data_IF_710773960222
#
_entry.id   IF_710773960222
#
_cell.length_a   1.000
_cell.length_b   1.000
_cell.length_c   1.000
_cell.angle_alpha   90.00
_cell.angle_beta   90.00
_cell.angle_gamma   90.00
#
_symmetry.space_group_name_H-M   'P 1'
#
loop_
_entity.id
_entity.type
_entity.pdbx_description
1 polymer ?
#
# COMPACT_ATOMS: atom_id res chain seq x y z
N UNK A 1 -1.78 -48.48 0.18
CA UNK A 1 -0.61 -47.84 0.67
C UNK A 1 0.50 -46.96 -0.29
N UNK A 2 0.74 -47.43 -2.00
CA UNK A 2 1.77 -46.68 -2.41
C UNK A 2 1.23 -45.23 -3.17
N UNK A 3 -0.14 -45.14 -3.33
CA UNK A 3 -0.70 -43.98 -3.56
C UNK A 3 -0.78 -43.08 -2.99
N UNK A 4 -0.49 -43.27 -1.18
CA UNK A 4 -0.45 -42.28 -0.14
C UNK A 4 0.80 -42.18 0.10
N UNK A 5 1.96 -42.97 -0.41
CA UNK A 5 3.40 -42.68 0.04
C UNK A 5 3.56 -41.59 -1.06
N UNK A 6 3.18 -41.87 -2.34
CA UNK A 6 3.22 -41.02 -3.63
C UNK A 6 3.01 -39.66 -3.44
N UNK A 7 1.58 -39.28 -3.03
CA UNK A 7 0.66 -38.52 -2.69
C UNK A 7 1.43 -37.27 -1.47
N UNK A 8 2.28 -38.30 -0.37
CA UNK A 8 2.89 -37.78 0.96
C UNK A 8 4.13 -37.01 -0.26
N UNK A 9 5.30 -37.77 -0.87
CA UNK A 9 6.23 -37.68 -1.58
C UNK A 9 6.14 -36.25 -2.39
N UNK A 10 5.26 -36.38 -3.55
CA UNK A 10 4.70 -35.28 -3.86
C UNK A 10 4.36 -34.00 -3.26
N UNK A 11 3.90 -34.01 -2.17
CA UNK A 11 3.28 -32.76 -1.13
C UNK A 11 4.59 -32.38 -1.00
N UNK A 12 5.20 -33.66 -0.30
CA UNK A 12 6.88 -32.94 0.76
C UNK A 12 7.44 -31.77 -0.42
N UNK A 13 8.09 -32.49 -1.57
CA UNK A 13 8.67 -31.67 -3.17
C UNK A 13 7.97 -30.39 -2.86
N UNK A 14 6.72 -30.09 -3.26
CA UNK A 14 5.43 -28.98 -3.98
C UNK A 14 6.20 -28.03 -2.82
N UNK A 15 6.10 -28.48 -1.43
CA UNK A 15 6.17 -27.98 -0.11
C UNK A 15 7.58 -26.94 -0.17
N UNK A 16 8.65 -27.73 -0.51
CA UNK A 16 9.66 -27.58 -0.46
C UNK A 16 9.98 -26.14 -1.70
N UNK A 17 9.70 -26.72 -3.17
CA UNK A 17 9.38 -25.69 -3.71
C UNK A 17 8.81 -24.33 -3.13
N UNK A 18 7.85 -24.35 -2.51
CA UNK A 18 6.95 -23.46 -2.69
C UNK A 18 7.45 -22.67 -1.26
N UNK A 19 8.23 -23.05 -0.13
CA UNK A 19 8.33 -22.31 1.08
C UNK A 19 10.10 -22.63 1.37
N UNK A 20 10.46 -23.55 0.99
CA UNK A 20 11.85 -23.65 1.50
C UNK A 20 12.87 -23.33 0.45
N UNK A 21 12.70 -23.06 -0.45
CA UNK A 21 13.38 -22.67 -1.71
C UNK A 21 13.59 -21.44 -1.61
N UNK A 22 12.28 -20.34 -1.75
CA UNK A 22 12.46 -19.03 -1.87
C UNK A 22 13.53 -18.39 -0.77
N UNK A 23 13.45 -19.07 0.07
CA UNK A 23 14.36 -18.73 1.10
C UNK A 23 15.92 -18.61 1.44
N UNK A 24 16.70 -19.53 -0.39
CA UNK A 24 18.14 -19.58 -0.62
C UNK A 24 18.49 -18.18 -1.68
N UNK A 25 17.11 -16.96 -2.40
CA UNK A 25 17.27 -16.57 -3.07
C UNK A 25 18.66 -15.37 -3.16
N UNK A 26 18.84 -14.80 -1.97
CA UNK A 26 20.08 -14.01 -1.56
C UNK A 26 21.16 -14.78 -1.23
N UNK A 27 21.39 -15.93 -1.31
CA UNK A 27 22.69 -16.85 -0.73
C UNK A 27 22.46 -17.48 -1.86
N UNK A 28 22.22 -17.56 -3.31
CA UNK A 28 22.11 -17.96 -4.22
C UNK A 28 22.81 -16.79 -5.64
N UNK A 29 22.46 -15.07 -4.75
CA UNK A 29 23.25 -14.00 -5.56
C UNK A 29 24.57 -14.03 -4.85
N UNK A 30 25.02 -14.54 -4.04
CA UNK A 30 26.41 -14.26 -2.87
C UNK A 30 25.94 -12.94 -1.55
N UNK A 31 23.93 -12.85 -1.72
CA UNK A 31 23.71 -11.58 -0.84
C UNK A 31 23.76 -12.00 0.60
N UNK A 32 24.34 -11.67 1.92
CA UNK A 32 24.61 -12.17 3.09
C UNK A 32 22.68 -12.24 3.50
N UNK A 33 22.22 -12.85 4.17
CA UNK A 33 20.39 -12.99 4.81
C UNK A 33 20.93 -13.58 6.00
N UNK A 34 19.77 -13.08 6.76
CA UNK A 34 19.46 -13.56 8.25
C UNK A 34 19.63 -15.08 8.25
N UNK A 35 18.20 -15.31 9.58
CA UNK A 35 17.73 -17.05 9.70
C UNK A 35 16.74 -16.43 9.64
N UNK A 36 15.70 -16.44 8.39
CA UNK A 36 14.57 -16.50 8.09
C UNK A 36 13.44 -17.62 8.60
N UNK A 37 12.45 -17.20 9.22
CA UNK A 37 11.67 -18.79 9.40
C UNK A 37 11.19 -19.19 8.73
N UNK A 38 10.96 -20.67 7.91
CA UNK A 38 10.94 -21.44 7.04
C UNK A 38 9.47 -21.28 6.51
N UNK A 39 8.85 -20.36 6.79
CA UNK A 39 7.20 -20.49 6.37
C UNK A 39 7.02 -18.43 6.35
N UNK A 40 7.14 -18.21 7.03
CA UNK A 40 6.60 -16.43 7.54
C UNK A 40 7.96 -15.67 6.99
N UNK A 41 9.29 -16.08 7.06
CA UNK A 41 10.09 -15.25 6.89
C UNK A 41 10.79 -14.38 8.24
N UNK A 42 10.89 -13.33 7.83
CA UNK A 42 11.66 -12.60 9.34
C UNK A 42 10.39 -12.18 10.06
N UNK A 43 9.20 -12.22 9.10
CA UNK A 43 8.04 -11.51 9.27
C UNK A 43 7.22 -12.13 10.38
N UNK A 44 7.58 -13.17 10.80
CA UNK A 44 6.51 -14.17 11.72
C UNK A 44 6.19 -13.97 13.09
N UNK A 45 7.12 -13.08 13.66
CA UNK A 45 6.51 -12.50 14.57
C UNK A 45 5.42 -11.20 14.82
N UNK A 46 5.48 -10.50 13.87
CA UNK A 46 4.63 -9.68 13.78
C UNK A 46 3.20 -10.26 13.20
N UNK A 47 3.26 -11.00 12.70
CA UNK A 47 2.04 -11.61 12.43
C UNK A 47 1.49 -12.45 13.45
N UNK A 48 1.87 -12.99 14.23
CA UNK A 48 1.40 -13.06 15.76
C UNK A 48 1.32 -12.22 16.91
N UNK A 49 1.62 -10.66 16.32
CA UNK A 49 1.51 -9.28 17.18
C UNK A 49 2.53 -9.33 18.23
N UNK A 50 3.31 -10.11 18.39
CA UNK A 50 4.23 -10.30 19.27
C UNK A 50 5.55 -9.03 19.47
N UNK A 51 5.48 -8.70 17.97
CA UNK A 51 6.14 -7.11 18.03
C UNK A 51 5.70 -6.38 16.96
N UNK A 52 6.22 -5.14 17.43
CA UNK A 52 5.02 -3.89 16.49
C UNK A 52 6.38 -3.86 15.37
N UNK A 53 5.92 -3.02 14.24
CA UNK A 53 7.02 -2.97 12.66
C UNK A 53 8.00 -1.96 13.47
N UNK A 54 8.03 -0.94 14.08
CA UNK A 54 9.07 -0.25 14.62
C UNK A 54 10.29 -1.56 15.13
N UNK A 55 10.03 -2.45 15.79
CA UNK A 55 11.18 -3.10 16.82
C UNK A 55 11.23 -4.03 15.51
N UNK A 56 10.66 -4.48 14.64
CA UNK A 56 11.24 -5.41 13.30
C UNK A 56 12.23 -5.04 12.74
N UNK A 57 11.87 -3.05 12.42
CA UNK A 57 13.15 -2.26 11.51
C UNK A 57 14.18 -2.79 12.17
N UNK A 58 14.13 -2.07 13.71
CA UNK A 58 15.53 -2.15 14.30
C UNK A 58 15.85 -2.96 14.45
N UNK A 59 15.12 -5.09 14.62
CA UNK A 59 15.97 -5.70 14.74
C UNK A 59 16.08 -6.21 13.17
N UNK A 60 15.48 -5.96 12.05
CA UNK A 60 16.23 -6.07 10.66
C UNK A 60 17.48 -5.09 10.89
N UNK A 61 17.37 -3.99 10.85
CA UNK A 61 19.00 -2.38 10.94
C UNK A 61 20.30 -4.00 11.79
N UNK A 62 19.82 -3.87 12.40
CA UNK A 62 20.66 -4.74 13.44
C UNK A 62 20.98 -6.00 13.43
N UNK A 63 20.14 -6.92 12.53
CA UNK A 63 20.83 -8.52 12.36
C UNK A 63 22.13 -8.47 11.52
N UNK A 64 22.49 -7.99 10.78
CA UNK A 64 24.13 -7.71 10.00
C UNK A 64 24.88 -6.35 10.18
N UNK A 65 25.48 -5.60 11.24
CA UNK A 65 25.83 -4.69 11.61
C UNK A 65 26.78 -3.91 10.28
N UNK A 66 27.68 -5.08 10.31
CA UNK A 66 28.68 -4.96 9.22
C UNK A 66 28.76 -4.92 7.63
N UNK A 67 27.28 -4.25 7.33
CA UNK A 67 27.00 -4.73 5.69
C UNK A 67 26.32 -3.53 5.57
N UNK A 68 26.37 -2.97 4.53
CA UNK A 68 25.92 -1.58 3.51
C UNK A 68 24.60 -2.37 3.19
N UNK A 69 24.29 -3.50 2.99
CA UNK A 69 23.09 -3.74 2.63
C UNK A 69 23.12 -5.66 2.94
N UNK A 70 21.61 -6.26 3.04
CA UNK A 70 21.14 -7.51 3.33
C UNK A 70 20.25 -7.81 3.06
N UNK A 71 19.90 -9.28 2.84
CA UNK A 71 18.54 -9.34 2.73
C UNK A 71 18.02 -10.03 3.32
N UNK A 72 16.27 -9.85 3.79
CA UNK A 72 15.53 -10.72 4.22
C UNK A 72 14.75 -10.92 3.59
N UNK A 73 13.66 -11.90 4.58
CA UNK A 73 11.96 -12.75 3.74
C UNK A 73 10.91 -12.05 4.28
N UNK A 74 10.16 -11.22 3.85
CA UNK A 74 8.53 -10.92 4.04
C UNK A 74 7.93 -12.35 3.55
N UNK A 75 7.69 -13.53 4.54
CA UNK A 75 7.14 -14.37 3.70
C UNK A 75 8.19 -15.23 2.97
N UNK A 76 7.49 -15.33 1.32
CA UNK A 76 8.46 -16.26 0.79
C UNK A 76 9.35 -15.04 -0.27
N UNK A 77 8.76 -13.42 -0.20
CA UNK A 77 9.08 -13.12 -0.92
C UNK A 77 10.44 -12.34 -0.16
N UNK A 78 11.67 -12.66 -0.82
CA UNK A 78 13.20 -11.95 -0.90
C UNK A 78 12.67 -10.07 -0.74
N UNK A 79 13.46 -9.62 0.12
CA UNK A 79 13.31 -8.09 0.52
C UNK A 79 15.11 -7.34 0.91
N UNK A 80 15.77 -6.44 -0.53
CA UNK A 80 16.76 -6.03 -0.14
C UNK A 80 16.56 -5.09 1.22
N UNK A 81 17.38 -4.90 2.68
CA UNK A 81 17.96 -3.91 3.33
C UNK A 81 18.78 -3.29 3.33
N UNK A 82 18.97 -2.07 2.44
CA UNK A 82 19.94 -0.92 2.00
C UNK A 82 19.85 -0.46 3.22
N UNK A 83 21.43 0.23 4.23
CA UNK A 83 21.71 0.80 5.72
C UNK A 83 22.34 2.17 4.98
N UNK A 84 22.96 1.99 3.81
CA UNK A 84 24.06 2.76 3.31
C UNK A 84 23.50 3.87 2.33
N UNK A 85 23.54 5.28 2.85
CA UNK A 85 22.93 6.85 2.39
C UNK A 85 23.67 6.85 0.69
N UNK A 86 24.72 6.23 -0.05
CA UNK A 86 25.18 6.25 -1.35
C UNK A 86 24.47 5.69 -1.82
N UNK A 87 24.33 4.45 -1.96
CA UNK A 87 23.36 3.50 -2.49
C UNK A 87 21.69 3.45 -2.13
N UNK A 88 21.27 4.33 -1.23
CA UNK A 88 19.88 5.02 -1.30
C UNK A 88 19.85 5.96 -2.36
N UNK A 89 21.17 7.29 -2.02
CA UNK A 89 20.80 8.12 -2.78
C UNK A 89 21.04 7.77 -4.65
N UNK A 90 21.83 6.25 -4.74
CA UNK A 90 21.77 6.05 -6.14
C UNK A 90 20.44 4.94 -6.77
N UNK A 91 20.03 4.48 -5.58
CA UNK A 91 18.25 4.00 -5.67
C UNK A 91 17.24 5.11 -6.08
N UNK A 92 16.99 5.77 -5.28
CA UNK A 92 15.87 7.26 -5.25
C UNK A 92 16.46 8.13 -6.02
N UNK A 93 17.49 8.07 -6.99
CA UNK A 93 18.00 9.64 -7.53
C UNK A 93 18.27 9.07 -8.89
N UNK A 94 19.67 8.46 -8.66
CA UNK A 94 20.25 8.22 -10.39
C UNK A 94 20.04 7.45 -11.22
N UNK A 95 19.51 6.26 -10.55
CA UNK A 95 18.80 4.62 -11.13
C UNK A 95 17.22 4.94 -10.76
N UNK A 96 16.83 5.84 -10.45
CA UNK A 96 15.18 6.16 -10.13
C UNK A 96 13.98 5.17 -11.13
N UNK A 97 14.41 5.76 -12.79
CA UNK A 97 13.55 4.96 -13.77
C UNK A 97 13.63 3.15 -13.73
N UNK A 98 15.00 2.47 -13.23
CA UNK A 98 14.72 1.40 -12.50
C UNK A 98 13.84 0.87 -11.59
N UNK A 99 13.47 1.30 -10.69
CA UNK A 99 12.64 1.53 -8.87
C UNK A 99 11.65 2.22 -8.80
N UNK A 100 10.81 2.70 -9.88
CA UNK A 100 9.69 3.54 -10.10
C UNK A 100 8.65 2.96 -9.62
N UNK A 101 8.75 1.71 -9.42
CA UNK A 101 7.33 0.77 -8.81
C UNK A 101 7.54 0.64 -7.08
N UNK A 102 6.69 1.14 -5.88
CA UNK A 102 6.45 1.08 -5.38
C UNK A 102 5.93 -0.57 -4.95
N UNK A 103 6.93 -1.34 -4.49
CA UNK A 103 5.97 -2.78 -3.52
C UNK A 103 4.53 -2.57 -3.40
N UNK A 104 3.78 -3.03 -4.19
CA UNK A 104 2.38 -3.06 -3.37
C UNK A 104 2.22 -4.36 -2.88
N UNK A 105 1.47 -4.54 -1.35
CA UNK A 105 1.09 -5.12 -0.38
C UNK A 105 0.28 -6.02 -0.84
N UNK A 106 -0.67 -5.86 -1.68
CA UNK A 106 -1.76 -6.19 -2.13
C UNK A 106 -2.33 -6.45 -3.53
N UNK A 107 -2.24 -7.59 -4.37
CA UNK A 107 -2.06 -7.31 -5.84
C UNK A 107 -2.87 -6.06 -6.28
N UNK A 108 -2.62 -5.41 -7.62
CA UNK A 108 -3.05 -4.77 -8.00
C UNK A 108 -4.33 -4.99 -8.48
N UNK A 109 -4.98 -5.93 -8.94
CA UNK A 109 -6.13 -6.67 -9.44
C UNK A 109 -6.94 -6.91 -8.33
N UNK A 110 -6.65 -6.98 -6.94
CA UNK A 110 -7.65 -7.38 -5.69
C UNK A 110 -7.88 -6.02 -4.90
N UNK A 111 -7.80 -4.55 -5.15
CA UNK A 111 -8.24 -3.75 -4.59
C UNK A 111 -7.74 -2.23 -5.00
N UNK A 112 -8.42 -1.52 -5.94
CA UNK A 112 -8.07 -0.12 -6.25
C UNK A 112 -7.97 0.88 -5.36
N UNK A 113 -8.19 0.90 -4.13
CA UNK A 113 -8.17 2.03 -3.05
C UNK A 113 -7.01 2.34 -2.58
N UNK A 114 -5.84 1.69 -2.49
CA UNK A 114 -4.77 1.64 -1.64
C UNK A 114 -3.20 2.50 -2.09
N UNK A 115 -3.26 3.02 -3.31
CA UNK A 115 -2.07 3.32 -4.01
C UNK A 115 -1.73 4.62 -3.94
N UNK A 116 -2.74 5.78 -3.39
CA UNK A 116 -1.85 7.64 -2.86
C UNK A 116 -2.43 8.07 -1.53
N UNK A 117 -1.51 8.40 -0.95
CA UNK A 117 -1.47 9.25 -0.07
C UNK A 117 -0.28 10.38 -0.12
N UNK A 118 -0.32 11.09 1.09
CA UNK A 118 0.56 12.65 0.26
C UNK A 118 1.16 13.46 1.89
N UNK A 119 1.34 12.76 3.00
CA UNK A 119 1.26 13.27 4.12
C UNK A 119 3.11 13.76 4.70
N UNK A 120 3.19 15.29 5.27
CA UNK A 120 3.58 15.63 6.70
C UNK A 120 3.70 17.39 6.40
N UNK A 121 3.24 17.65 7.45
CA UNK A 121 3.93 18.60 8.54
C UNK A 121 3.00 19.51 9.20
N UNK A 122 3.76 20.37 9.91
CA UNK A 122 3.68 20.85 11.23
C UNK A 122 3.21 22.91 11.33
N UNK A 123 3.09 23.45 11.87
CA UNK A 123 2.76 23.55 13.35
C UNK A 123 1.70 24.47 13.92
N UNK A 124 1.50 24.80 15.42
CA UNK A 124 0.96 24.39 16.68
C UNK A 124 0.17 25.26 17.32
N UNK A 125 -0.58 24.87 18.03
CA UNK A 125 -0.91 26.08 19.95
C UNK A 125 -1.87 25.07 20.36
N UNK A 126 -1.79 25.03 22.14
CA UNK A 126 -2.10 24.13 22.45
C UNK A 126 -3.49 24.40 23.19
N UNK A 127 -4.45 22.98 23.03
CA UNK A 127 -5.54 22.92 24.10
C UNK A 127 -5.27 21.72 24.54
N UNK A 128 -5.78 21.19 25.80
CA UNK A 128 -6.01 19.80 26.10
C UNK A 128 -6.98 19.05 25.76
N UNK A 129 -7.12 18.25 24.85
CA UNK A 129 -7.90 17.27 23.69
C UNK A 129 -7.57 15.92 23.65
N UNK A 130 -8.20 14.83 23.34
CA UNK A 130 -8.01 13.75 23.47
C UNK A 130 -7.48 13.24 21.91
N UNK A 131 -6.33 14.04 21.55
CA UNK A 131 -5.58 13.38 20.24
C UNK A 131 -6.06 13.15 19.42
N UNK A 132 -6.01 11.61 19.59
CA UNK A 132 -6.37 10.48 18.78
C UNK A 132 -7.38 10.52 18.22
N UNK A 133 -9.22 10.41 18.95
CA UNK A 133 -9.87 10.47 18.71
C UNK A 133 -10.24 12.28 17.92
N UNK A 134 -9.77 13.44 18.69
CA UNK A 134 -9.72 14.42 17.81
C UNK A 134 -9.40 14.66 16.48
N UNK A 135 -7.78 14.06 15.97
CA UNK A 135 -7.19 14.34 14.88
C UNK A 135 -7.64 12.98 13.77
N UNK A 136 -8.22 11.57 14.07
CA UNK A 136 -8.92 10.51 13.42
C UNK A 136 -10.05 11.72 13.05
N UNK A 137 -10.75 12.39 13.54
CA UNK A 137 -11.91 12.94 13.10
C UNK A 137 -12.18 13.96 12.29
N UNK A 138 -10.93 15.20 12.86
CA UNK A 138 -10.46 15.88 11.48
C UNK A 138 -9.78 15.62 10.65
N UNK A 139 -9.24 14.90 10.45
CA UNK A 139 -8.41 14.25 9.33
C UNK A 139 -9.62 13.00 8.25
N UNK A 140 -10.49 12.83 8.96
CA UNK A 140 -11.41 11.95 8.62
C UNK A 140 -12.74 13.32 7.13
N UNK A 141 -12.52 14.27 8.17
CA UNK A 141 -13.33 15.28 7.43
C UNK A 141 -12.48 16.05 6.24
N UNK A 142 -11.28 16.01 6.53
CA UNK A 142 -10.41 16.64 5.72
C UNK A 142 -9.97 15.66 4.77
N UNK A 143 -9.48 14.55 4.65
CA UNK A 143 -9.94 13.55 3.41
C UNK A 143 -11.60 13.42 3.04
N UNK A 144 -12.74 14.08 3.62
CA UNK A 144 -13.76 13.70 3.19
C UNK A 144 -13.98 15.05 2.31
N UNK A 145 -13.51 16.31 2.65
CA UNK A 145 -13.84 17.52 1.96
C UNK A 145 -13.06 17.76 0.69
N UNK A 146 -11.42 17.12 0.93
CA UNK A 146 -10.73 17.38 0.04
C UNK A 146 -10.63 16.09 -1.26
N UNK A 147 -10.42 14.62 -0.50
CA UNK A 147 -10.49 13.73 -1.59
C UNK A 147 -11.88 13.40 -2.36
N UNK A 148 -12.99 13.05 -1.76
CA UNK A 148 -13.92 12.76 -2.04
C UNK A 148 -15.03 14.34 -1.91
N UNK A 149 -15.03 15.55 -1.91
CA UNK A 149 -15.38 16.74 -2.47
C UNK A 149 -16.55 17.12 -1.29
N UNK A 150 -17.01 16.03 0.11
CA UNK A 150 -17.96 16.16 0.64
C UNK A 150 -18.02 16.92 1.83
N UNK A 151 -18.34 17.79 2.75
CA UNK A 151 -18.77 18.37 3.89
C UNK A 151 -19.08 17.11 4.91
N UNK A 152 -18.59 16.62 5.70
CA UNK A 152 -18.69 15.54 6.64
C UNK A 152 -18.34 16.28 8.13
N UNK A 153 -19.23 16.31 9.03
CA UNK A 153 -18.57 17.18 11.16
C UNK A 153 -18.33 15.74 11.74
N UNK A 154 -17.54 14.92 11.56
CA UNK A 154 -16.87 13.89 12.40
C UNK A 154 -16.58 14.31 14.16
N UNK A 155 -16.35 16.11 14.20
CA UNK A 155 -16.63 16.16 15.60
C UNK A 155 -17.65 16.75 16.15
N UNK A 156 -18.91 17.29 15.54
CA UNK A 156 -19.92 17.19 16.13
C UNK A 156 -20.87 15.92 15.88
N UNK A 157 -20.83 15.18 14.90
CA UNK A 157 -21.47 13.92 14.51
C UNK A 157 -20.33 12.71 15.04
N UNK A 158 -20.40 12.32 16.26
CA UNK A 158 -19.01 11.49 16.33
C UNK A 158 -19.09 10.16 16.13
N UNK A 159 -20.15 9.56 15.18
CA UNK A 159 -20.59 8.82 14.44
C UNK A 159 -21.36 8.05 13.12
N UNK A 160 -21.22 9.49 12.88
CA UNK A 160 -21.44 9.46 11.20
C UNK A 160 -20.88 8.69 10.06
N UNK A 161 -21.94 8.16 9.49
CA UNK A 161 -21.44 6.63 8.20
C UNK A 161 -20.42 6.89 7.85
N UNK A 162 -19.61 7.91 7.06
CA UNK A 162 -18.51 7.98 6.70
C UNK A 162 -16.88 8.01 7.46
N UNK A 163 -17.16 8.49 8.56
CA UNK A 163 -16.10 8.13 10.21
C UNK A 163 -16.21 6.43 10.25
N UNK A 164 -17.58 5.88 10.50
CA UNK A 164 -18.02 4.92 10.70
C UNK A 164 -16.78 3.75 9.53
N UNK A 165 -17.15 4.46 8.15
CA UNK A 165 -16.39 3.27 6.79
C UNK A 165 -15.20 3.53 6.81
N UNK A 166 -14.61 4.81 7.10
CA UNK A 166 -12.94 4.82 7.39
C UNK A 166 -12.22 4.50 8.30
N UNK A 167 -12.84 4.14 9.44
CA UNK A 167 -12.72 3.42 10.41
C UNK A 167 -13.02 1.88 10.90
N UNK A 168 -13.29 1.26 9.90
CA UNK A 168 -13.52 -0.09 9.09
C UNK A 168 -12.27 -0.06 8.19
N UNK A 169 -12.14 0.50 6.65
CA UNK A 169 -11.06 0.80 6.32
C UNK A 169 -9.35 0.36 7.32
N UNK A 170 -9.34 1.12 8.35
CA UNK A 170 -7.93 1.60 8.89
C UNK A 170 -7.56 0.33 10.17
N UNK A 171 -8.90 0.31 10.66
CA UNK A 171 -8.79 -0.99 11.91
C UNK A 171 -8.29 -2.30 10.98
N UNK A 172 -7.59 -2.86 11.51
CA UNK A 172 -6.55 -3.96 11.66
C UNK A 172 -6.85 -4.84 12.82
N UNK A 173 -7.21 -5.87 12.18
CA UNK A 173 -7.76 -6.71 12.68
C UNK A 173 -7.20 -8.34 12.32
N UNK A 174 -6.92 -8.93 13.35
CA UNK A 174 -6.11 -10.62 13.37
C UNK A 174 -6.39 -11.14 12.31
N UNK A 175 -7.94 -11.18 11.52
CA UNK A 175 -8.12 -11.90 10.50
C UNK A 175 -7.85 -11.17 9.27
N UNK A 176 -7.65 -9.70 9.52
CA UNK A 176 -7.39 -9.24 7.80
C UNK A 176 -5.80 -9.20 7.82
N UNK A 177 -4.80 -9.26 8.96
CA UNK A 177 -3.77 -9.55 8.83
C UNK A 177 -3.36 -11.40 8.10
N UNK A 178 -4.09 -12.14 8.68
CA UNK A 178 -4.20 -13.71 8.35
C UNK A 178 -4.46 -13.70 6.80
N UNK A 179 -5.51 -13.04 6.53
CA UNK A 179 -5.89 -12.82 4.85
C UNK A 179 -4.68 -11.91 4.08
N UNK A 180 -3.92 -10.63 4.69
CA UNK A 180 -2.98 -10.47 4.06
C UNK A 180 -1.52 -10.93 4.03
N UNK A 181 -1.35 -12.31 5.01
CA UNK A 181 -0.37 -12.90 5.06
C UNK A 181 -0.36 -14.12 3.97
N UNK A 182 -2.36 -14.97 3.98
CA UNK A 182 -2.51 -15.38 2.64
C UNK A 182 -2.27 -15.09 1.34
N UNK A 183 -2.79 -13.45 0.89
CA UNK A 183 -2.18 -13.45 -0.45
C UNK A 183 -0.46 -13.22 -0.72
N UNK A 184 0.04 -13.26 0.35
CA UNK A 184 1.31 -13.08 0.39
C UNK A 184 1.59 -14.58 0.07
N UNK A 185 1.38 -15.63 0.97
CA UNK A 185 1.72 -17.15 0.97
C UNK A 185 1.36 -17.69 -0.57
N UNK A 186 -0.08 -17.50 -0.97
CA UNK A 186 -0.57 -18.10 -1.97
C UNK A 186 -1.32 -17.70 -2.66
N UNK A 187 -0.88 -16.37 -3.60
CA UNK A 187 -1.68 -15.57 -4.62
C UNK A 187 -2.51 -16.11 -5.71
N UNK A 188 -1.76 -17.25 -6.06
CA UNK A 188 -2.69 -17.98 -7.51
C UNK A 188 -3.87 -18.46 -6.31
N UNK A 189 -4.09 -18.93 -5.28
CA UNK A 189 -5.65 -19.16 -4.48
C UNK A 189 -5.86 -18.21 -4.50
N UNK A 190 -6.18 -17.56 -3.61
CA UNK A 190 -6.43 -16.18 -3.13
C UNK A 190 -7.17 -15.30 -4.40
N UNK A 191 -5.99 -15.23 -5.57
CA UNK A 191 -6.95 -14.77 -6.77
C UNK A 191 -8.22 -15.78 -7.32
N UNK A 192 -7.99 -16.98 -7.46
CA UNK A 192 -8.91 -18.67 -7.94
C UNK A 192 -9.90 -17.93 -7.06
N UNK A 193 -10.21 -17.85 -5.60
CA UNK A 193 -10.99 -17.55 -4.32
C UNK A 193 -11.97 -16.51 -4.96
N UNK A 194 -11.00 -15.32 -5.43
CA UNK A 194 -11.51 -13.66 -5.38
C UNK A 194 -11.89 -13.39 -4.25
N UNK A 195 -11.32 -13.15 -3.53
CA UNK A 195 -11.35 -12.94 -1.65
C UNK A 195 -11.34 -11.24 -2.00
N UNK A 196 -11.78 -10.14 -1.51
CA UNK A 196 -11.95 -8.72 -1.51
C UNK A 196 -11.05 -8.76 -0.16
N UNK A 197 -10.43 -7.71 -0.58
CA UNK A 197 -9.30 -7.16 0.94
C UNK A 197 -10.40 -5.88 1.68
N UNK A 198 -10.74 -5.23 1.03
CA UNK A 198 -12.28 -4.67 1.85
C UNK A 198 -13.64 -5.15 2.09
N UNK A 199 -13.97 -4.79 2.68
CA UNK A 199 -15.42 -4.94 3.02
C UNK A 199 -16.65 -4.51 1.46
N UNK A 200 -17.38 -5.60 1.19
CA UNK A 200 -18.45 -5.32 -0.04
C UNK A 200 -19.71 -3.83 0.46
N UNK A 201 -19.85 -3.81 1.56
CA UNK A 201 -20.32 -2.30 1.90
C UNK A 201 -19.30 -0.91 2.14
N UNK A 202 -18.32 -1.40 2.83
CA UNK A 202 -17.08 -0.11 2.62
C UNK A 202 -16.91 0.35 1.41
N UNK A 203 -16.85 -0.94 0.23
CA UNK A 203 -16.33 -0.69 -1.52
C UNK A 203 -17.73 0.11 -2.18
N UNK A 204 -18.67 0.05 -1.69
CA UNK A 204 -20.44 0.68 -2.01
C UNK A 204 -20.20 1.84 -1.41
N UNK A 205 -19.87 1.79 -0.33
CA UNK A 205 -20.45 3.07 0.34
C UNK A 205 -19.35 4.09 -0.39
N UNK A 206 -18.22 4.08 -0.86
CA UNK A 206 -16.64 5.10 -1.03
C UNK A 206 -17.54 5.16 -2.57
N UNK A 207 -17.58 4.03 -3.13
CA UNK A 207 -18.25 4.79 -4.87
C UNK A 207 -19.39 4.96 -4.89
N UNK A 208 -20.68 4.71 -4.12
CA UNK A 208 -21.56 5.95 -3.92
C UNK A 208 -21.47 7.00 -4.16
N UNK A 209 -20.91 7.23 -2.88
CA UNK A 209 -20.28 8.74 -2.51
C UNK A 209 -19.69 9.63 -3.80
N UNK A 210 -18.60 8.85 -4.35
CA UNK A 210 -17.92 9.42 -5.66
C UNK A 210 -18.94 9.37 -6.49
N UNK A 211 -19.85 8.73 -6.96
CA UNK A 211 -20.51 8.67 -8.04
C UNK A 211 -21.94 9.92 -8.01
N UNK A 212 -22.63 9.63 -7.04
CA UNK A 212 -23.25 10.96 -6.44
C UNK A 212 -22.80 12.20 -6.73
N UNK A 213 -21.26 12.04 -6.02
CA UNK A 213 -20.85 13.91 -6.05
C UNK A 213 -20.97 14.55 -7.24
N UNK A 214 -20.07 13.27 -8.29
CA UNK A 214 -19.62 13.60 -9.49
C UNK A 214 -21.44 13.90 -10.43
N UNK A 215 -21.98 13.35 -9.54
CA UNK A 215 -22.97 13.33 -10.51
C UNK A 215 -23.94 14.91 -10.54
N UNK A 216 -23.82 14.92 -9.00
CA UNK A 216 -24.57 16.64 -8.95
C UNK A 216 -23.78 17.93 -9.28
N UNK A 217 -22.44 17.13 -9.44
CA UNK A 217 -21.72 18.34 -9.99
C UNK A 217 -21.91 18.68 -11.39
N UNK A 218 -22.40 17.66 -12.22
CA UNK A 218 -22.89 17.62 -13.74
C UNK A 218 -23.88 18.37 -13.48
N UNK A 219 -24.85 17.98 -12.89
CA UNK A 219 -26.10 18.44 -12.99
C UNK A 219 -26.29 19.96 -12.49
N UNK A 220 -25.82 20.40 -11.59
CA UNK A 220 -25.30 22.36 -11.16
C UNK A 220 -23.91 22.77 -11.37
N UNK A 221 -23.75 21.86 -12.90
CA UNK A 221 -22.44 22.86 -13.30
C UNK A 221 -21.55 23.14 -11.71
N UNK A 222 -21.24 22.28 -10.87
CA UNK A 222 -20.51 23.09 -9.82
C UNK A 222 -18.68 22.61 -10.17
N UNK A 223 -18.05 24.31 -10.27
CA UNK A 223 -16.77 24.02 -10.20
C UNK A 223 -16.63 23.98 -8.59
N UNK A 224 -15.52 23.11 -8.21
CA UNK A 224 -14.62 23.13 -6.81
C UNK A 224 -13.35 22.82 -7.28
N UNK A 225 -12.34 23.50 -6.45
CA UNK A 225 -10.73 22.35 -7.33
C UNK A 225 -10.49 21.73 -5.65
N UNK A 226 -11.03 20.61 -6.26
CA UNK A 226 -10.58 19.15 -5.24
C UNK A 226 -10.40 18.05 -6.29
N UNK A 227 -10.17 16.63 -5.56
CA UNK A 227 -9.83 15.72 -6.04
C UNK A 227 -10.80 15.06 -7.27
N UNK A 228 -12.05 15.14 -7.21
CA UNK A 228 -12.71 14.85 -7.16
C UNK A 228 -12.73 15.62 -8.76
N UNK A 229 -12.77 16.95 -8.67
CA UNK A 229 -13.16 18.06 -9.96
C UNK A 229 -11.29 17.74 -10.59
N UNK A 230 -10.49 17.64 -10.42
CA UNK A 230 -9.20 17.23 -10.77
C UNK A 230 -9.17 15.69 -11.69
N UNK A 231 -10.00 14.95 -11.61
CA UNK A 231 -9.96 13.92 -12.16
C UNK A 231 -11.17 13.84 -13.15
N UNK A 232 -12.05 14.49 -12.86
CA UNK A 232 -12.76 14.80 -13.87
C UNK A 232 -12.88 15.94 -15.23
N UNK A 233 -11.28 16.38 -14.85
CA UNK A 233 -10.69 17.05 -15.67
C UNK A 233 -9.65 16.23 -16.57
N UNK A 234 -8.81 15.44 -15.80
CA UNK A 234 -7.78 14.45 -16.21
C UNK A 234 -9.15 13.24 -17.39
N UNK A 235 -9.92 12.81 -16.87
CA UNK A 235 -10.77 11.83 -17.84
C UNK A 235 -11.18 12.68 -19.26
N UNK A 236 -11.23 14.07 -19.06
CA UNK A 236 -11.68 14.80 -20.00
C UNK A 236 -10.59 14.94 -20.92
N UNK A 237 -9.54 15.22 -20.51
CA UNK A 237 -8.02 15.10 -20.76
C UNK A 237 -8.02 14.03 -21.66
N UNK A 238 -8.02 12.62 -20.97
CA UNK A 238 -7.86 11.85 -21.92
C UNK A 238 -8.64 11.14 -22.79
N UNK A 239 -10.05 11.73 -22.58
CA UNK A 239 -11.19 11.06 -23.72
C UNK A 239 -10.52 12.31 -25.05
N UNK A 240 -9.68 13.17 -24.69
CA UNK A 240 -8.75 13.90 -25.50
C UNK A 240 -7.91 13.12 -26.37
N UNK A 241 -7.01 13.09 -25.67
CA UNK A 241 -6.24 12.08 -26.20
C UNK A 241 -5.84 10.84 -26.86
N UNK A 242 -7.03 10.23 -26.90
CA UNK A 242 -7.28 8.98 -27.03
C UNK A 242 -7.87 9.33 -28.57
N UNK A 243 -8.17 10.59 -28.54
CA UNK A 243 -9.13 10.96 -30.12
C UNK A 243 -8.15 10.99 -30.82
N UNK A 244 -6.76 12.27 -30.33
CA UNK A 244 -5.74 12.67 -31.21
C UNK A 244 -4.93 11.87 -31.47
N UNK A 245 -5.10 10.36 -30.83
CA UNK A 245 -3.64 9.47 -31.12
C UNK A 245 -2.39 9.75 -30.54
N UNK A 246 -2.21 11.02 -29.92
CA UNK A 246 -0.92 11.10 -29.09
C UNK A 246 -0.91 10.38 -27.44
N UNK A 247 -0.38 9.56 -27.11
CA UNK A 247 -0.55 8.83 -25.30
C UNK A 247 1.36 9.33 -25.52
N UNK A 248 1.61 10.82 -24.80
CA UNK A 248 2.65 11.08 -24.13
C UNK A 248 2.46 10.67 -23.01
N UNK A 249 3.49 9.74 -21.88
CA UNK A 249 3.82 9.64 -20.63
C UNK A 249 4.33 10.65 -19.61
N UNK A 250 4.88 11.77 -21.02
CA UNK A 250 5.44 12.61 -19.63
C UNK A 250 4.61 13.19 -18.47
N UNK A 251 4.36 12.11 -17.62
CA UNK A 251 3.69 12.80 -16.42
C UNK A 251 4.60 12.51 -15.29
N UNK A 252 6.12 12.48 -15.24
CA UNK A 252 6.97 12.86 -14.39
C UNK A 252 7.79 14.18 -14.92
N UNK A 253 8.09 14.24 -15.86
CA UNK A 253 8.59 15.55 -16.04
C UNK A 253 7.99 17.09 -16.17
N UNK A 254 7.43 17.94 -15.35
CA UNK A 254 7.57 19.45 -15.08
C UNK A 254 8.27 19.65 -15.98
N UNK A 255 7.80 20.45 -17.08
CA UNK A 255 8.74 21.44 -17.78
C UNK A 255 9.17 22.69 -17.29
N UNK A 256 10.78 22.67 -16.53
CA UNK A 256 11.05 23.77 -16.37
C UNK A 256 11.20 24.84 -16.78
N UNK A 257 10.69 25.45 -16.09
CA UNK A 257 10.30 27.00 -16.58
C UNK A 257 11.81 27.97 -16.83
N UNK A 258 12.19 28.37 -18.01
CA UNK A 258 13.59 29.25 -18.09
C UNK A 258 13.10 30.57 -17.39
N UNK A 259 12.36 30.84 -16.72
CA UNK A 259 12.07 32.07 -16.27
C UNK A 259 13.58 32.24 -14.77
N UNK A 260 14.52 31.80 -15.10
CA UNK A 260 15.73 32.33 -14.17
C UNK A 260 17.30 31.76 -15.08
N UNK A 261 17.57 32.09 -16.26
CA UNK A 261 18.70 31.45 -16.86
C UNK A 261 18.71 33.06 -18.31
N UNK A 262 19.14 33.88 -17.19
CA UNK A 262 19.60 35.02 -17.60
C UNK A 262 21.35 35.37 -16.85
#
# INVERSE_FOLDING_TARGET
>A
MLIVILGAALGAVLFYYLFVKPHNYWKDRGVKQGKPWWLFGDFGKNLFRQQSIAELMQYAYNQIPSRRYFGLYQFTKPVLIVKDVDLIKQITVKDFDHFTDHRSIIPENADPLWNKNLFALKDEEIVTLEMKGLFTRFTNDAIATTAFGVKVDSLAEPNNEFYLMGKKVTTFSFWRTLRFAGYSLFPKLYQIIKVKFFDNKVGNFFRQVINDTIKIRLERAIVRPDMIHLLMQARKGIEKHEKNGVIDTGFATAQESDLGTS
#
